data_IF_578576507332
#
_entry.id   IF_578576507332
#
_cell.length_a   1.000
_cell.length_b   1.000
_cell.length_c   1.000
_cell.angle_alpha   90.00
_cell.angle_beta   90.00
_cell.angle_gamma   90.00
#
_symmetry.space_group_name_H-M   'P 1'
#
loop_
_entity.id
_entity.type
_entity.pdbx_description
1 polymer ?
#
# COMPACT_ATOMS: atom_id res chain seq x y z
N UNK A 1 -13.45 7.14 30.41
CA UNK A 1 -14.52 7.10 29.32
C UNK A 1 -14.20 5.18 28.67
N UNK A 2 -15.03 4.16 28.73
CA UNK A 2 -15.13 2.81 28.69
C UNK A 2 -14.96 2.99 26.72
N UNK A 3 -14.16 3.07 26.50
CA UNK A 3 -14.39 2.69 24.67
C UNK A 3 -14.97 1.55 24.45
N UNK A 4 -16.39 1.05 24.10
CA UNK A 4 -17.03 -0.07 23.96
C UNK A 4 -16.27 -0.39 22.24
N UNK A 5 -15.51 -1.69 22.55
CA UNK A 5 -14.98 -2.20 21.20
C UNK A 5 -16.07 -2.89 20.47
N UNK A 6 -16.70 -2.52 19.29
CA UNK A 6 -16.97 -3.52 18.82
C UNK A 6 -16.03 -4.07 17.86
N UNK A 7 -16.51 -5.54 17.31
CA UNK A 7 -16.01 -6.51 16.18
C UNK A 7 -16.31 -5.87 14.47
N UNK A 8 -15.55 -6.02 14.00
CA UNK A 8 -15.70 -5.64 12.82
C UNK A 8 -15.09 -6.70 12.30
N UNK A 9 -16.09 -6.94 10.46
CA UNK A 9 -15.61 -8.08 10.48
C UNK A 9 -14.51 -7.73 8.89
N UNK A 10 -13.38 -8.06 8.85
CA UNK A 10 -12.19 -7.73 7.30
C UNK A 10 -11.91 -9.16 6.97
N UNK A 11 -11.61 -8.52 5.37
CA UNK A 11 -11.24 -9.58 4.50
C UNK A 11 -9.72 -9.33 4.63
N UNK A 12 -9.07 -10.72 4.51
CA UNK A 12 -7.48 -10.30 4.90
C UNK A 12 -6.75 -11.37 3.59
N UNK A 13 -5.33 -10.49 3.06
CA UNK A 13 -4.67 -11.69 2.53
C UNK A 13 -3.97 -11.98 3.30
N UNK A 14 -4.22 -13.76 3.86
CA UNK A 14 -2.71 -14.55 4.14
C UNK A 14 -1.65 -14.49 3.65
N UNK A 15 -2.23 -14.94 2.39
CA UNK A 15 -1.08 -15.85 1.10
C UNK A 15 -1.38 -15.00 0.05
N UNK A 16 -0.64 -14.61 -0.55
CA UNK A 16 -0.13 -14.18 -1.85
C UNK A 16 1.08 -15.00 -3.07
N UNK A 17 0.83 -14.74 -4.16
CA UNK A 17 1.83 -15.44 -5.15
C UNK A 17 3.19 -14.58 -4.76
N UNK A 18 3.00 -13.48 -4.65
CA UNK A 18 4.81 -13.15 -4.35
C UNK A 18 4.65 -13.39 -3.19
N UNK A 19 4.54 -13.21 -2.23
CA UNK A 19 5.11 -13.63 -0.82
C UNK A 19 6.85 -14.70 -0.54
N UNK A 20 6.38 -16.14 -1.14
CA UNK A 20 7.20 -16.55 -1.82
C UNK A 20 8.82 -16.18 -2.41
N UNK A 21 8.50 -15.33 -2.89
CA UNK A 21 10.16 -14.19 -3.71
C UNK A 21 10.57 -13.59 -2.12
N UNK A 22 9.91 -13.26 -1.29
CA UNK A 22 10.38 -12.25 -0.01
C UNK A 22 10.76 -13.74 1.09
N UNK A 23 10.33 -14.50 1.18
CA UNK A 23 10.95 -16.04 2.03
C UNK A 23 12.12 -16.58 1.35
N UNK A 24 12.20 -16.71 -0.16
CA UNK A 24 13.38 -17.25 -0.68
C UNK A 24 14.30 -16.08 -0.78
N UNK A 25 14.33 -14.89 -0.79
CA UNK A 25 15.15 -13.70 -0.94
C UNK A 25 15.49 -13.54 0.63
N UNK A 26 15.00 -13.65 1.23
CA UNK A 26 15.26 -13.09 2.81
C UNK A 26 14.89 -13.94 4.21
N UNK A 27 14.07 -15.04 3.93
CA UNK A 27 14.11 -15.91 4.83
C UNK A 27 12.64 -15.71 5.65
N UNK A 28 12.36 -16.74 6.47
CA UNK A 28 10.77 -17.03 7.18
C UNK A 28 10.56 -15.61 8.00
N UNK A 29 11.37 -14.78 8.46
CA UNK A 29 11.81 -13.44 9.71
C UNK A 29 10.62 -12.66 8.72
N UNK A 30 11.46 -12.82 7.52
CA UNK A 30 11.26 -11.47 6.19
C UNK A 30 9.58 -11.74 5.98
N UNK A 31 9.06 -12.97 5.63
CA UNK A 31 8.01 -13.54 5.07
C UNK A 31 6.93 -12.79 6.08
N UNK A 32 7.17 -13.52 7.45
CA UNK A 32 6.04 -13.02 8.23
C UNK A 32 5.86 -11.29 8.53
N UNK A 33 6.46 -10.98 7.90
CA UNK A 33 7.19 -9.41 8.12
C UNK A 33 6.05 -8.72 7.08
N UNK A 34 6.46 -9.14 6.33
CA UNK A 34 5.87 -8.74 4.84
C UNK A 34 4.38 -8.77 5.13
N UNK A 35 3.61 -10.12 5.52
CA UNK A 35 2.63 -10.44 5.59
C UNK A 35 1.60 -9.91 6.64
N UNK A 36 2.17 -9.27 7.87
CA UNK A 36 2.10 -8.57 8.87
C UNK A 36 1.57 -7.13 8.83
N UNK A 37 3.00 -6.58 7.80
CA UNK A 37 2.42 -5.13 7.11
C UNK A 37 1.23 -5.07 6.59
N UNK A 38 0.80 -6.22 5.41
CA UNK A 38 -0.06 -5.87 4.71
C UNK A 38 -1.10 -6.47 5.10
N UNK A 39 -1.68 -7.53 6.16
CA UNK A 39 -2.63 -7.41 6.94
C UNK A 39 -3.28 -6.18 8.33
N UNK A 40 -2.51 -5.86 8.37
CA UNK A 40 -2.51 -4.55 9.66
C UNK A 40 -3.11 -3.90 8.70
N UNK A 41 -2.63 -3.30 7.49
CA UNK A 41 -3.03 -2.46 6.35
C UNK A 41 -4.39 -2.02 6.31
N UNK A 42 -4.56 -3.60 5.83
CA UNK A 42 -5.51 -3.94 5.04
C UNK A 42 -7.30 -4.27 6.08
N UNK A 43 -6.49 -4.48 7.49
CA UNK A 43 -7.65 -4.16 8.41
C UNK A 43 -7.88 -2.82 8.49
N UNK A 44 -6.92 -1.58 8.27
CA UNK A 44 -6.86 -0.27 8.73
C UNK A 44 -8.09 0.59 7.57
N UNK A 45 -7.73 -0.33 6.05
CA UNK A 45 -8.18 0.15 4.80
C UNK A 45 -10.10 -0.12 5.16
N UNK A 46 -10.02 -1.31 5.78
CA UNK A 46 -11.25 -1.26 5.74
C UNK A 46 -11.89 -0.97 7.89
N UNK A 47 -11.40 -0.15 8.09
CA UNK A 47 -11.81 0.74 9.25
C UNK A 47 -11.75 0.07 10.36
N UNK A 48 -10.75 -1.01 10.60
CA UNK A 48 -10.41 -2.05 11.64
C UNK A 48 -9.08 -2.16 12.11
N UNK A 49 -8.87 -2.10 13.27
CA UNK A 49 -7.76 -2.41 14.03
C UNK A 49 -7.52 -4.00 14.33
N UNK A 50 -6.03 -4.24 13.86
CA UNK A 50 -5.68 -5.70 14.61
C UNK A 50 -4.79 -5.35 16.00
N UNK A 51 -5.36 -6.65 16.70
CA UNK A 51 -4.63 -6.49 18.24
C UNK A 51 -2.92 -7.48 17.97
N UNK A 52 -2.29 -7.43 18.96
CA UNK A 52 -1.50 -8.50 18.72
C UNK A 52 -1.80 -9.62 19.01
N UNK A 53 -2.73 -10.05 19.94
CA UNK A 53 -3.52 -11.46 19.93
C UNK A 53 -4.20 -11.84 18.71
N UNK A 54 -4.36 -11.03 17.64
CA UNK A 54 -5.09 -11.39 16.88
C UNK A 54 -3.79 -11.70 15.48
N UNK A 55 -2.65 -10.79 15.53
CA UNK A 55 -1.50 -11.46 15.07
C UNK A 55 -1.05 -12.81 15.33
N UNK A 56 -0.90 -13.20 16.40
CA UNK A 56 -0.47 -14.31 17.14
C UNK A 56 -1.42 -15.39 16.05
N UNK A 57 -2.78 -15.03 16.40
CA UNK A 57 -3.35 -16.41 16.08
C UNK A 57 -3.52 -16.36 14.34
N UNK A 58 -3.16 -15.25 13.89
CA UNK A 58 -3.13 -15.32 12.43
C UNK A 58 -1.84 -15.64 11.71
N UNK A 59 -1.03 -15.65 12.42
CA UNK A 59 0.66 -15.67 11.74
C UNK A 59 1.19 -16.60 12.89
N UNK A 60 0.34 -17.46 13.13
CA UNK A 60 1.06 -19.09 14.07
C UNK A 60 2.26 -18.64 14.84
N UNK A 61 2.51 -17.52 15.49
CA UNK A 61 3.74 -16.92 15.77
C UNK A 61 3.77 -16.47 17.42
N UNK A 62 4.61 -16.49 18.09
CA UNK A 62 4.76 -16.06 19.45
C UNK A 62 4.45 -14.49 19.77
N UNK A 63 3.92 -14.48 20.65
CA UNK A 63 3.89 -12.97 21.11
C UNK A 63 5.22 -12.38 21.51
N UNK A 64 5.82 -12.82 21.53
CA UNK A 64 7.81 -12.01 21.62
C UNK A 64 7.92 -12.12 20.44
N UNK A 65 7.75 -12.90 19.34
CA UNK A 65 8.19 -12.68 18.04
C UNK A 65 7.49 -11.54 17.09
N UNK A 66 6.01 -11.31 17.65
CA UNK A 66 5.39 -10.04 17.10
C UNK A 66 5.88 -9.35 17.60
N UNK A 67 5.75 -9.01 18.91
CA UNK A 67 6.38 -7.67 19.43
C UNK A 67 7.88 -7.38 18.64
N UNK A 68 8.65 -8.29 18.36
CA UNK A 68 9.88 -8.19 17.79
C UNK A 68 9.83 -7.60 16.38
N UNK A 69 9.46 -8.05 15.79
CA UNK A 69 8.76 -7.35 14.54
C UNK A 69 8.08 -6.21 14.03
N UNK A 70 7.05 -5.56 15.48
CA UNK A 70 6.69 -4.61 15.62
C UNK A 70 7.95 -3.40 15.99
N UNK A 71 8.62 -3.94 16.90
CA UNK A 71 9.49 -3.68 17.21
C UNK A 71 10.79 -2.74 15.79
N UNK A 72 10.90 -3.78 15.32
CA UNK A 72 11.56 -3.86 13.85
C UNK A 72 11.18 -2.87 12.69
N UNK A 73 10.10 -2.49 12.56
CA UNK A 73 9.28 -1.85 11.84
C UNK A 73 9.60 -0.05 12.53
N UNK A 74 9.01 -0.41 13.42
CA UNK A 74 9.50 1.33 14.30
C UNK A 74 10.83 1.44 14.30
N UNK A 75 11.87 0.69 14.39
CA UNK A 75 13.58 1.18 13.85
C UNK A 75 13.49 1.78 12.51
N UNK A 76 12.40 1.39 11.75
CA UNK A 76 12.53 1.73 10.29
C UNK A 76 11.53 2.86 9.79
N UNK A 77 11.09 3.22 10.72
CA UNK A 77 10.34 4.60 10.81
C UNK A 77 8.50 3.63 9.65
N UNK A 78 8.65 2.50 9.50
CA UNK A 78 7.22 2.10 9.25
C UNK A 78 6.56 1.89 10.28
N UNK A 79 5.27 2.33 9.82
CA UNK A 79 3.94 2.43 10.60
C UNK A 79 2.96 1.07 10.46
N UNK A 80 3.05 0.58 11.62
CA UNK A 80 1.60 -0.76 11.88
C UNK A 80 0.54 -0.32 12.46
N UNK A 81 -0.65 -0.59 11.93
CA UNK A 81 -1.43 0.15 11.98
C UNK A 81 -2.26 -1.11 13.18
N UNK A 82 -1.94 -0.50 14.58
CA UNK A 82 -2.62 -1.89 15.34
C UNK A 82 -3.53 -1.81 16.83
N UNK A 83 -4.28 -1.90 17.05
CA UNK A 83 -5.05 -1.50 18.12
C UNK A 83 -4.41 -1.71 19.65
N UNK A 84 -4.46 -0.28 20.57
CA UNK A 84 -3.59 0.00 21.48
C UNK A 84 -1.93 0.85 21.15
N UNK A 85 -1.76 0.69 19.85
CA UNK A 85 -0.24 1.47 19.22
C UNK A 85 -0.28 2.59 18.67
N UNK A 86 -1.70 2.75 18.34
CA UNK A 86 -2.55 4.02 17.41
C UNK A 86 -2.66 5.04 19.05
N UNK A 87 -1.39 5.78 19.02
CA UNK A 87 -1.25 7.25 19.32
C UNK A 87 -0.45 7.96 18.27
N UNK A 88 -1.35 9.11 17.90
CA UNK A 88 -1.21 10.06 17.44
C UNK A 88 0.49 10.03 16.56
N UNK A 89 -0.03 9.41 15.64
CA UNK A 89 1.00 9.55 14.52
C UNK A 89 1.25 9.20 13.16
N UNK A 90 1.44 9.98 11.89
CA UNK A 90 0.60 10.47 11.06
C UNK A 90 0.04 9.19 9.88
N UNK A 91 -0.85 9.94 8.82
CA UNK A 91 -1.35 8.99 7.88
C UNK A 91 -0.59 8.17 7.22
N UNK A 92 0.54 7.93 7.19
CA UNK A 92 0.87 7.24 5.62
C UNK A 92 0.73 5.72 5.70
N UNK A 93 0.26 5.15 5.07
CA UNK A 93 0.37 3.57 4.57
C UNK A 93 1.92 3.29 4.33
N UNK A 94 1.99 2.26 4.42
CA UNK A 94 3.41 1.49 4.18
C UNK A 94 3.45 1.91 2.35
N UNK A 95 2.30 1.17 1.77
CA UNK A 95 2.87 1.68 0.51
C UNK A 95 2.97 3.11 -0.09
N UNK A 96 2.64 3.85 0.35
CA UNK A 96 2.80 5.26 0.09
C UNK A 96 4.30 5.61 0.42
N UNK A 97 4.73 4.62 1.30
CA UNK A 97 6.17 5.44 2.33
C UNK A 97 6.81 4.66 0.81
N UNK A 98 7.08 3.32 0.62
CA UNK A 98 7.57 2.96 -0.86
C UNK A 98 7.21 3.65 -2.28
N UNK A 99 6.39 4.19 -2.49
CA UNK A 99 6.25 5.34 -3.97
C UNK A 99 7.18 6.59 -3.71
N UNK A 100 7.09 7.08 -2.00
CA UNK A 100 8.04 8.09 -1.77
C UNK A 100 9.18 7.96 -2.05
N UNK A 101 9.43 6.59 -1.45
CA UNK A 101 11.13 6.46 -1.72
C UNK A 101 11.65 6.06 -3.09
N UNK A 102 10.84 5.92 -4.13
CA UNK A 102 11.41 5.37 -5.28
C UNK A 102 10.88 7.08 -6.23
N UNK A 103 9.83 7.93 -6.08
CA UNK A 103 9.75 9.18 -6.32
C UNK A 103 11.36 10.00 -5.61
N UNK A 104 11.45 9.66 -4.68
CA UNK A 104 12.98 10.31 -4.37
C UNK A 104 14.07 10.02 -5.10
N UNK A 105 14.12 8.84 -6.34
CA UNK A 105 15.41 8.56 -6.74
C UNK A 105 15.72 7.38 -6.44
N UNK A 106 15.14 6.34 -5.39
CA UNK A 106 16.02 5.36 -5.02
C UNK A 106 14.91 3.87 -5.90
N UNK A 107 16.03 3.29 -6.58
CA UNK A 107 15.58 2.23 -7.59
C UNK A 107 15.00 0.81 -6.52
N UNK A 108 14.24 0.18 -7.04
CA UNK A 108 13.21 -0.85 -7.04
C UNK A 108 13.81 -1.79 -6.05
N UNK A 109 15.73 -1.82 -6.82
CA UNK A 109 16.55 -3.00 -5.83
C UNK A 109 16.43 -2.57 -4.65
N UNK A 110 17.05 -1.23 -3.89
CA UNK A 110 17.38 -0.51 -2.73
C UNK A 110 15.91 -0.51 -2.14
N UNK A 111 14.85 -0.28 -2.55
CA UNK A 111 13.65 -0.31 -1.96
C UNK A 111 13.23 -1.60 -1.24
N UNK A 112 13.19 -2.64 -2.30
CA UNK A 112 13.67 -3.98 -2.08
C UNK A 112 14.49 -4.56 -1.02
N UNK A 113 15.45 -3.67 -0.90
CA UNK A 113 15.91 -4.45 0.47
C UNK A 113 16.29 -3.66 1.55
N UNK A 114 15.33 -2.50 1.16
CA UNK A 114 15.25 -1.62 2.97
C UNK A 114 14.06 -1.93 3.07
N UNK A 115 13.10 -2.22 2.75
CA UNK A 115 11.66 -2.41 3.02
C UNK A 115 11.26 -3.62 2.84
N UNK A 116 11.66 -5.22 2.38
CA UNK A 116 11.69 -6.19 2.39
C UNK A 116 10.66 -6.62 1.79
N UNK A 117 10.33 -5.70 0.76
CA UNK A 117 9.32 -5.98 -0.49
C UNK A 117 9.51 -6.46 -2.17
N UNK A 118 8.73 -7.62 -2.38
CA UNK A 118 8.68 -8.33 -3.61
C UNK A 118 8.80 -7.05 -4.71
N UNK A 119 9.99 -7.10 -5.57
CA UNK A 119 9.65 -5.59 -6.72
C UNK A 119 8.66 -5.88 -6.82
N UNK A 120 7.74 -7.23 -7.54
CA UNK A 120 6.14 -7.51 -8.07
C UNK A 120 5.87 -6.02 -7.46
N UNK A 121 5.58 -6.08 -6.16
CA UNK A 121 4.55 -5.08 -5.26
C UNK A 121 5.23 -4.19 -5.21
N UNK A 122 6.34 -3.22 -5.22
CA UNK A 122 7.25 -2.50 -5.57
C UNK A 122 6.37 -1.82 -6.68
N UNK A 123 6.65 -2.42 -8.00
CA UNK A 123 6.23 -1.71 -9.27
C UNK A 123 4.90 -2.01 -9.01
N UNK A 124 3.89 -2.52 -8.94
CA UNK A 124 2.45 -2.30 -8.49
C UNK A 124 2.37 -1.17 -8.00
N UNK A 125 2.80 -0.59 -6.69
CA UNK A 125 2.76 0.40 -6.03
C UNK A 125 3.00 1.63 -6.89
N UNK A 126 3.76 1.14 -7.29
CA UNK A 126 4.53 2.74 -8.32
C UNK A 126 2.99 3.18 -9.57
N UNK A 127 3.48 2.00 -9.76
CA UNK A 127 1.89 1.65 -11.35
C UNK A 127 0.80 2.60 -11.05
N UNK A 128 0.03 1.92 -9.55
CA UNK A 128 -1.42 2.66 -9.14
C UNK A 128 -1.20 4.28 -8.53
N UNK A 129 0.39 4.57 -8.45
CA UNK A 129 0.19 5.88 -7.53
C UNK A 129 0.80 6.81 -9.18
N UNK A 130 0.92 6.00 -10.35
CA UNK A 130 0.93 6.77 -11.35
C UNK A 130 -0.58 6.81 -12.01
N UNK A 131 -1.03 5.84 -12.18
CA UNK A 131 -2.32 5.92 -12.47
C UNK A 131 -3.72 6.67 -11.46
N UNK A 132 -2.98 7.17 -10.35
CA UNK A 132 -3.51 7.84 -9.76
C UNK A 132 -3.38 9.32 -9.95
N UNK A 133 -1.90 9.34 -10.03
CA UNK A 133 -1.01 10.94 -10.08
C UNK A 133 -2.25 11.15 -11.87
N UNK A 134 -2.34 10.63 -12.88
CA UNK A 134 -2.91 11.01 -14.22
C UNK A 134 -4.52 11.49 -13.82
N UNK A 135 -5.24 10.60 -13.54
CA UNK A 135 -6.57 10.73 -12.63
C UNK A 135 -7.08 11.88 -12.08
N UNK A 136 -6.23 12.25 -10.80
CA UNK A 136 -5.85 13.48 -10.42
C UNK A 136 -5.82 14.67 -11.28
N UNK A 137 -4.90 14.65 -12.06
CA UNK A 137 -4.65 15.75 -12.72
C UNK A 137 -6.35 16.09 -14.04
N UNK A 138 -6.56 15.41 -14.17
CA UNK A 138 -8.05 14.83 -14.65
C UNK A 138 -9.32 15.50 -14.08
N UNK A 139 -9.07 15.97 -12.72
CA UNK A 139 -9.89 16.25 -11.36
C UNK A 139 -11.04 15.03 -11.47
N UNK A 140 -10.71 14.02 -11.58
CA UNK A 140 -11.86 12.86 -11.19
C UNK A 140 -12.01 12.87 -9.63
N UNK A 141 -13.74 12.16 -9.81
CA UNK A 141 -13.63 12.04 -8.24
C UNK A 141 -13.05 10.59 -7.14
N UNK A 142 -12.82 10.78 -5.92
CA UNK A 142 -11.67 9.97 -5.34
C UNK A 142 -12.92 8.22 -5.68
N UNK A 143 -14.23 8.55 -5.50
CA UNK A 143 -14.41 7.04 -5.60
C UNK A 143 -14.29 6.66 -7.15
N UNK A 144 -14.42 7.46 -8.31
CA UNK A 144 -14.02 6.78 -9.52
C UNK A 144 -12.39 6.10 -9.89
N UNK A 145 -11.41 7.20 -9.13
CA UNK A 145 -10.21 7.08 -8.94
C UNK A 145 -10.25 5.01 -8.00
N UNK A 146 -10.39 5.33 -7.19
CA UNK A 146 -11.07 4.16 -6.46
C UNK A 146 -11.23 2.86 -7.54
N UNK A 147 -12.62 2.97 -7.90
CA UNK A 147 -13.02 1.74 -8.93
C UNK A 147 -11.83 1.93 -10.21
N UNK A 148 -11.21 2.93 -10.80
CA UNK A 148 -10.37 2.13 -11.44
C UNK A 148 -9.31 2.02 -11.83
N UNK A 149 -8.64 1.98 -10.32
CA UNK A 149 -7.29 1.80 -9.68
C UNK A 149 -7.41 0.55 -9.00
N UNK A 150 -8.58 0.24 -8.43
CA UNK A 150 -8.57 -1.12 -7.52
C UNK A 150 -7.86 -1.14 -6.23
N UNK A 151 -7.77 0.23 -5.50
CA UNK A 151 -7.24 0.75 -4.26
C UNK A 151 -8.31 0.92 -3.23
N UNK A 152 -8.36 1.39 -2.08
CA UNK A 152 -8.93 1.42 -1.06
C UNK A 152 -8.48 3.28 -0.98
N UNK A 153 -9.98 3.58 -0.42
CA UNK A 153 -9.88 5.38 -0.44
C UNK A 153 -8.86 5.70 0.26
N UNK A 154 -8.75 5.39 1.24
CA UNK A 154 -7.64 5.85 2.47
C UNK A 154 -6.36 6.07 0.96
N UNK A 155 -5.80 4.90 0.48
CA UNK A 155 -4.41 4.74 -0.19
C UNK A 155 -4.79 5.66 -1.36
N UNK A 156 -5.93 6.14 -2.13
CA UNK A 156 -6.18 7.37 -3.41
C UNK A 156 -5.98 8.83 -2.57
N UNK A 157 -6.37 8.61 -1.29
CA UNK A 157 -6.02 9.99 -0.92
C UNK A 157 -4.72 10.32 -0.26
N UNK A 158 -3.82 9.09 0.66
CA UNK A 158 -2.45 9.12 0.68
C UNK A 158 -1.51 9.72 -0.83
N UNK A 159 -1.96 8.73 -1.84
CA UNK A 159 -1.53 9.04 -3.55
C UNK A 159 -1.59 10.71 -3.56
N UNK A 160 -2.74 10.83 -3.38
CA UNK A 160 -2.78 12.17 -4.18
C UNK A 160 -2.30 13.48 -3.05
N UNK A 161 -2.10 13.04 -2.21
CA UNK A 161 -1.43 13.91 -1.09
C UNK A 161 0.15 13.88 -1.71
N UNK A 162 1.13 12.80 -1.88
CA UNK A 162 2.03 12.82 -2.54
C UNK A 162 2.01 12.63 -4.06
N UNK A 163 1.08 13.31 -4.71
CA UNK A 163 1.74 13.91 -5.88
C UNK A 163 1.25 15.26 -5.85
N UNK A 164 0.49 15.88 -4.61
CA UNK A 164 0.77 17.28 -4.68
C UNK A 164 1.58 17.42 -3.96
N UNK A 165 2.61 16.87 -3.01
CA UNK A 165 3.48 17.51 -2.66
C UNK A 165 4.85 17.36 -3.52
N UNK A 166 4.51 16.55 -4.52
CA UNK A 166 5.83 16.60 -5.52
C UNK A 166 5.94 16.97 -6.79
N UNK A 167 4.43 17.28 -7.39
CA UNK A 167 4.20 17.51 -9.01
C UNK A 167 5.10 19.27 -8.99
N UNK A 168 4.84 19.89 -8.36
CA UNK A 168 5.54 21.00 -8.21
C UNK A 168 6.88 21.09 -7.23
N UNK A 169 6.86 20.66 -6.69
CA UNK A 169 7.67 20.36 -5.43
C UNK A 169 9.55 20.10 -6.20
N UNK A 170 10.06 19.45 -5.18
CA UNK A 170 11.81 18.66 -5.15
C UNK A 170 11.11 17.49 -6.35
N UNK A 171 11.80 16.87 -6.85
CA UNK A 171 11.60 15.77 -7.74
C UNK A 171 10.55 15.79 -9.05
N UNK A 172 9.73 16.84 -8.90
CA UNK A 172 8.69 17.20 -9.80
C UNK A 172 9.15 16.74 -11.46
N UNK A 173 10.51 16.24 -11.91
CA UNK A 173 10.68 15.47 -13.07
C UNK A 173 10.41 13.95 -13.16
N UNK A 174 10.55 13.40 -11.79
CA UNK A 174 10.55 12.14 -11.49
C UNK A 174 8.94 11.70 -11.61
N UNK A 175 7.94 12.32 -11.10
CA UNK A 175 7.01 12.58 -10.93
C UNK A 175 6.21 12.94 -12.61
N UNK A 176 6.52 13.61 -13.39
CA UNK A 176 6.49 13.47 -14.72
C UNK A 176 6.66 12.37 -15.57
N UNK A 177 8.07 11.88 -15.23
CA UNK A 177 8.49 10.58 -16.08
C UNK A 177 7.57 9.35 -16.02
N UNK A 178 7.15 9.49 -14.16
CA UNK A 178 5.78 8.52 -13.99
C UNK A 178 4.85 8.64 -14.43
N UNK A 179 3.94 9.41 -14.93
CA UNK A 179 2.68 10.04 -15.73
C UNK A 179 2.97 9.51 -17.16
N UNK A 180 4.62 9.58 -17.96
CA UNK A 180 4.59 10.08 -19.10
C UNK A 180 4.77 8.47 -19.56
N UNK A 181 5.61 7.61 -18.70
CA UNK A 181 5.71 6.47 -19.09
C UNK A 181 4.20 5.45 -19.25
N UNK A 182 3.22 5.48 -18.10
CA UNK A 182 2.16 4.99 -18.00
C UNK A 182 0.97 5.28 -18.94
N UNK A 183 1.25 7.05 -19.67
CA UNK A 183 0.99 6.58 -21.14
C UNK A 183 1.23 6.33 -22.15
N UNK A 184 2.44 6.23 -22.20
CA UNK A 184 3.41 5.18 -23.59
C UNK A 184 2.79 3.49 -23.40
N UNK A 185 2.12 2.69 -21.82
CA UNK A 185 2.41 1.57 -21.78
C UNK A 185 0.83 0.86 -21.67
N UNK A 186 0.22 2.17 -21.02
CA UNK A 186 -1.56 1.80 -21.14
C UNK A 186 -2.15 2.04 -21.67
N UNK A 187 -2.69 1.59 -22.85
CA UNK A 187 -4.23 1.23 -23.39
C UNK A 187 -4.02 -0.30 -23.25
N UNK A 188 -4.68 -0.30 -22.36
CA UNK A 188 -5.69 -1.97 -22.04
C UNK A 188 -7.18 -1.09 -21.64
N UNK A 189 -8.08 -1.08 -22.49
CA UNK A 189 -9.43 -1.57 -23.02
C UNK A 189 -10.45 -1.05 -23.76
N UNK A 190 -10.16 -0.63 -24.65
CA UNK A 190 -11.01 -0.20 -25.96
C UNK A 190 -12.50 -0.72 -25.38
N UNK A 191 -13.06 0.19 -24.34
CA UNK A 191 -14.82 -0.09 -24.42
C UNK A 191 -15.47 -0.54 -26.02
N UNK A 192 -15.41 -1.23 -26.05
CA UNK A 192 -16.44 -1.77 -27.00
C UNK A 192 -17.64 -0.91 -27.16
N UNK A 193 -17.72 0.08 -27.68
CA UNK A 193 -19.19 0.45 -27.45
C UNK A 193 -20.01 -0.24 -28.34
N UNK A 194 -20.78 -0.72 -27.41
CA UNK A 194 -22.41 -1.49 -27.89
C UNK A 194 -23.51 -0.64 -28.93
N UNK A 195 -22.91 -0.56 -30.02
CA UNK A 195 -23.57 -0.03 -31.22
C UNK A 195 -24.81 -0.48 -30.87
N UNK A 196 -26.05 -0.17 -30.95
CA UNK A 196 -27.01 0.15 -30.54
C UNK A 196 -27.94 -1.66 -31.45
N UNK A 197 -28.80 -2.25 -30.27
CA UNK A 197 -29.93 -2.17 -31.17
C UNK A 197 -31.18 -1.80 -30.74
N UNK A 198 -31.35 -1.42 -31.94
CA UNK A 198 -32.67 -0.70 -31.86
C UNK A 198 -33.04 -1.66 -33.40
N UNK A 199 -33.88 -2.77 -32.61
CA UNK A 199 -35.44 -2.73 -33.36
C UNK A 199 -36.00 -3.80 -32.86
#
# INVERSE_FOLDING_TARGET
MKFKSKHVEVILTLDAPEDMDVYEKFGLSAYRQHILLRITQEARDQNALLTIKDLVKLLKSSYSTIKRDIKHFRERELYVPLRGIVKDIGPSSHKSKIVELYVKGYTSTEIQRSTRHSLQSIERYIKDFSRVSILTQREESIDNIRLIVGISELLVKEYQELFIKYKDGDHKQRVEELIDNVTVYDSPVSFKKNAGMRM
#
